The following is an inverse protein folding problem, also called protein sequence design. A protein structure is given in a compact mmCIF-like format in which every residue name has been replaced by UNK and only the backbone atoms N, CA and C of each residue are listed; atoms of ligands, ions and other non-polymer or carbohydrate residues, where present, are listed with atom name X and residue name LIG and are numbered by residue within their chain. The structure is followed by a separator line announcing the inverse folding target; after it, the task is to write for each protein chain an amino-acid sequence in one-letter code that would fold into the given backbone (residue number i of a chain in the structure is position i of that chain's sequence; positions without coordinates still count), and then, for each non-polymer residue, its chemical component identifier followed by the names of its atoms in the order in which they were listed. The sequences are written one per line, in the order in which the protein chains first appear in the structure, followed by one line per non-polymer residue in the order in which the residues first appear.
data_IF_632055439925
#
_entry.id   IF_632055439925
#
_cell.length_a   1.000
_cell.length_b   1.000
_cell.length_c   1.000
_cell.angle_alpha   90.00
_cell.angle_beta   90.00
_cell.angle_gamma   90.00
#
_symmetry.space_group_name_H-M   'P 1'
#
loop_
_entity.id
_entity.type
_entity.pdbx_description
1 polymer ?
#
# COMPACT_ATOMS: atom_id res chain seq x y z
N UNK A 1 -14.77 1.11 20.49
CA UNK A 1 -13.71 0.50 19.43
C UNK A 1 -12.18 1.07 19.32
N UNK A 2 -10.87 0.43 19.63
CA UNK A 2 -10.31 1.13 20.14
C UNK A 2 -9.37 1.81 18.82
N UNK A 3 -8.91 2.76 19.06
CA UNK A 3 -8.34 4.27 18.31
C UNK A 3 -7.26 3.66 17.17
N UNK A 4 -7.88 4.12 16.06
CA UNK A 4 -7.09 3.25 14.62
C UNK A 4 -5.61 4.28 14.75
N UNK A 5 -4.99 3.83 15.02
CA UNK A 5 -3.48 4.91 14.86
C UNK A 5 -2.77 3.94 14.19
N UNK A 6 -2.56 4.08 12.75
CA UNK A 6 -1.47 4.00 11.66
C UNK A 6 -0.48 4.61 12.12
N UNK A 7 0.57 3.91 12.03
CA UNK A 7 2.18 4.07 12.46
C UNK A 7 2.65 3.93 10.96
N UNK A 8 3.14 4.83 10.93
CA UNK A 8 4.36 4.35 9.51
C UNK A 8 5.80 3.76 10.01
N UNK A 9 5.86 2.43 9.88
CA UNK A 9 7.37 2.02 10.87
C UNK A 9 8.57 2.81 10.03
N UNK A 10 8.95 3.39 10.99
CA UNK A 10 10.82 3.65 10.27
C UNK A 10 11.42 3.93 11.97
N UNK A 11 11.25 4.01 13.02
CA UNK A 11 11.34 4.36 14.21
C UNK A 11 10.98 3.55 15.91
N UNK A 12 10.45 2.65 15.70
CA UNK A 12 10.04 1.99 16.99
C UNK A 12 10.61 0.30 17.33
N UNK A 13 11.52 0.44 18.61
CA UNK A 13 11.94 -1.08 19.11
C UNK A 13 10.75 -2.05 18.80
N UNK A 14 11.79 -2.79 18.45
CA UNK A 14 11.26 -4.81 18.19
C UNK A 14 10.23 -4.42 19.47
N UNK A 15 9.27 -4.82 19.20
CA UNK A 15 7.93 -5.39 19.97
C UNK A 15 7.84 -7.07 19.76
N UNK A 16 8.32 -7.54 21.03
CA UNK A 16 8.53 -8.71 21.34
C UNK A 16 7.71 -9.71 21.49
N UNK A 17 6.56 -9.52 20.29
CA UNK A 17 5.43 -10.89 19.88
C UNK A 17 5.71 -10.74 18.43
N UNK A 18 6.42 -9.98 17.76
CA UNK A 18 6.86 -10.51 16.25
C UNK A 18 8.43 -11.10 16.20
N UNK A 19 8.14 -12.65 16.31
CA UNK A 19 8.79 -13.67 16.20
C UNK A 19 8.45 -13.86 14.63
N UNK A 20 8.30 -12.67 13.69
CA UNK A 20 8.93 -13.02 12.35
C UNK A 20 10.03 -13.17 12.02
N UNK A 21 10.68 -14.54 12.31
CA UNK A 21 12.14 -15.01 11.79
C UNK A 21 13.03 -14.88 11.12
N UNK A 22 14.03 -14.67 11.76
CA UNK A 22 15.52 -14.37 11.26
C UNK A 22 15.70 -15.42 9.47
N UNK A 23 14.92 -14.66 9.09
CA UNK A 23 15.40 -15.23 7.20
C UNK A 23 14.14 -15.08 6.45
N UNK A 24 13.25 -14.73 7.05
CA UNK A 24 11.24 -14.60 6.23
C UNK A 24 10.96 -13.26 5.59
N UNK A 25 10.11 -13.40 4.91
CA UNK A 25 9.82 -11.58 3.79
C UNK A 25 9.15 -11.28 5.06
N UNK A 26 9.89 -10.03 4.86
CA UNK A 26 9.38 -8.58 6.16
C UNK A 26 8.24 -7.49 5.40
N UNK A 27 7.34 -7.51 5.68
CA UNK A 27 6.20 -6.58 5.38
C UNK A 27 6.73 -4.82 5.68
N UNK A 28 6.13 -4.11 4.83
CA UNK A 28 6.33 -2.65 5.40
C UNK A 28 5.95 -1.84 6.63
N UNK A 29 4.63 -2.82 6.86
CA UNK A 29 4.38 -2.23 7.99
C UNK A 29 2.87 -2.99 8.57
N UNK A 30 3.08 -3.01 9.69
CA UNK A 30 1.55 -3.78 10.58
C UNK A 30 0.98 -2.67 11.42
N UNK A 31 -0.55 -3.24 11.64
CA UNK A 31 -1.28 -2.25 12.27
C UNK A 31 -0.86 -2.84 14.04
N UNK A 32 -0.87 -1.46 15.52
CA UNK A 32 -0.09 -1.79 16.68
C UNK A 32 -1.68 -2.56 17.01
N UNK A 33 -2.93 -2.48 16.71
CA UNK A 33 -3.87 -2.95 17.42
C UNK A 33 -4.37 -4.15 16.30
N UNK A 34 -5.36 -4.82 17.17
CA UNK A 34 -6.10 -5.94 15.87
C UNK A 34 -7.06 -5.09 14.59
N UNK A 35 -6.95 -5.65 13.89
CA UNK A 35 -7.39 -4.93 12.57
C UNK A 35 -8.98 -5.67 12.58
N UNK A 36 -8.85 -7.38 12.36
CA UNK A 36 -10.14 -8.44 12.67
C UNK A 36 -10.13 -9.14 12.91
N UNK A 37 -10.93 -9.80 13.64
CA UNK A 37 -11.01 -11.05 14.61
C UNK A 37 -9.71 -11.61 15.57
N UNK A 38 -9.56 -10.60 15.69
CA UNK A 38 -8.32 -10.62 16.69
C UNK A 38 -6.86 -10.47 16.55
N UNK A 39 -6.60 -10.92 14.90
CA UNK A 39 -5.34 -10.67 14.00
C UNK A 39 -4.94 -9.03 13.42
N UNK A 40 -3.42 -8.96 13.76
CA UNK A 40 -3.54 -7.63 13.76
C UNK A 40 -3.33 -7.64 11.72
N UNK A 41 -3.30 -6.48 11.05
CA UNK A 41 -3.10 -6.61 9.58
C UNK A 41 -1.45 -5.98 9.41
N UNK A 42 -0.92 -6.70 8.37
CA UNK A 42 0.26 -6.39 8.19
C UNK A 42 0.27 -6.20 6.46
N UNK A 43 0.87 -4.92 6.10
CA UNK A 43 1.02 -4.53 4.47
C UNK A 43 2.61 -4.14 4.18
N UNK A 44 2.25 -4.20 2.68
CA UNK A 44 3.66 -3.97 1.96
C UNK A 44 3.39 -3.32 0.81
N UNK A 45 3.87 -2.22 0.90
CA UNK A 45 3.28 -0.82 -0.09
C UNK A 45 3.82 -1.42 -1.92
N UNK A 46 3.55 -1.26 -2.28
CA UNK A 46 4.06 -1.43 -4.08
C UNK A 46 2.84 -0.58 -5.21
N UNK A 47 4.47 0.19 -6.22
CA UNK A 47 4.22 1.00 -7.21
C UNK A 47 4.19 0.82 -7.85
N UNK A 48 3.70 -0.47 -8.97
CA UNK A 48 4.10 -0.35 -10.26
C UNK A 48 3.83 0.67 -11.04
N UNK A 49 4.66 0.67 -12.22
CA UNK A 49 4.88 1.71 -13.41
C UNK A 49 3.82 0.89 -14.40
N UNK A 50 2.51 2.02 -14.57
CA UNK A 50 1.47 1.73 -15.30
C UNK A 50 2.65 1.65 -17.01
N UNK A 51 3.06 2.54 -17.12
CA UNK A 51 3.72 2.56 -18.51
C UNK A 51 5.05 1.90 -18.67
N UNK A 52 5.55 0.76 -17.67
CA UNK A 52 6.42 -0.33 -17.95
C UNK A 52 5.91 -1.49 -18.88
N UNK A 53 7.00 -1.66 -19.46
CA UNK A 53 7.01 -2.54 -20.48
C UNK A 53 6.58 -3.91 -20.51
N UNK A 54 7.03 -4.61 -19.60
CA UNK A 54 6.11 -6.01 -18.99
C UNK A 54 4.55 -5.78 -18.62
N UNK A 55 4.06 -4.61 -18.06
CA UNK A 55 2.47 -4.29 -17.95
C UNK A 55 1.89 -3.70 -19.19
N UNK A 56 2.49 -2.94 -20.26
CA UNK A 56 1.55 -2.26 -21.08
C UNK A 56 0.49 -2.99 -21.99
N UNK A 57 0.96 -4.21 -22.23
CA UNK A 57 0.02 -4.93 -23.19
C UNK A 57 -0.96 -5.48 -21.92
N UNK A 58 -1.50 -5.12 -20.43
CA UNK A 58 -2.46 -4.99 -20.05
C UNK A 58 -2.95 -3.78 -19.69
N UNK A 59 -2.26 -2.92 -19.13
CA UNK A 59 -2.72 -1.60 -18.47
C UNK A 59 -2.93 -0.67 -19.77
N UNK A 60 -2.65 -0.98 -21.14
CA UNK A 60 -3.67 -0.04 -22.39
C UNK A 60 -5.32 -0.61 -22.30
N UNK A 61 -5.54 -1.90 -21.70
CA UNK A 61 -6.55 -2.73 -22.39
C UNK A 61 -7.73 -2.27 -20.65
N UNK A 62 -6.95 -2.08 -19.36
CA UNK A 62 -7.80 -2.16 -18.75
C UNK A 62 -6.95 -1.45 -17.54
N UNK A 63 -7.34 -0.41 -16.73
CA UNK A 63 -6.81 0.99 -15.86
C UNK A 63 -6.34 -0.41 -14.48
N UNK A 64 -5.41 -0.35 -13.87
CA UNK A 64 -5.03 -0.87 -12.68
C UNK A 64 -4.86 -2.29 -12.64
N UNK A 65 -4.30 -3.18 -14.24
CA UNK A 65 -4.07 -4.02 -14.27
C UNK A 65 -2.64 -4.55 -13.55
N UNK A 66 -1.55 -3.59 -13.51
CA UNK A 66 -0.39 -3.72 -12.88
C UNK A 66 -0.06 -3.57 -11.46
N UNK A 67 -1.41 -3.37 -11.27
CA UNK A 67 -1.23 -3.08 -9.38
C UNK A 67 -2.24 -4.35 -9.21
N UNK A 68 -2.88 -4.87 -10.13
CA UNK A 68 -3.67 -6.16 -9.38
C UNK A 68 -2.94 -7.19 -9.46
N UNK A 69 -1.75 -7.22 -11.04
CA UNK A 69 -0.75 -8.23 -10.67
C UNK A 69 0.80 -8.09 -9.58
N UNK A 70 0.72 -7.36 -9.40
CA UNK A 70 1.82 -6.58 -8.54
C UNK A 70 1.52 -7.06 -6.80
N UNK A 71 -0.13 -7.14 -6.59
CA UNK A 71 -1.21 -7.58 -5.60
C UNK A 71 -0.92 -9.09 -5.29
N UNK A 72 -0.99 -9.41 -6.92
CA UNK A 72 -1.15 -11.30 -6.45
C UNK A 72 0.31 -11.58 -6.44
N UNK A 73 1.27 -11.04 -6.77
CA UNK A 73 2.47 -11.38 -6.89
C UNK A 73 2.92 -11.32 -5.08
N UNK A 74 2.68 -10.36 -4.38
CA UNK A 74 2.81 -10.39 -2.85
C UNK A 74 1.90 -10.96 -2.11
N UNK A 75 0.81 -11.40 -2.51
CA UNK A 75 -0.03 -12.34 -1.85
C UNK A 75 0.53 -13.62 -1.97
N UNK A 76 1.24 -14.10 -3.12
CA UNK A 76 2.15 -15.52 -3.21
C UNK A 76 3.55 -15.17 -2.42
N UNK A 77 4.04 -14.16 -2.64
CA UNK A 77 5.05 -14.17 -1.08
C UNK A 77 4.73 -14.12 -0.19
N UNK A 78 3.62 -13.74 0.78
CA UNK A 78 3.23 -13.53 1.66
C UNK A 78 2.81 -14.98 2.53
N UNK A 79 1.63 -15.38 1.16
CA UNK A 79 0.88 -15.98 1.85
C UNK A 79 1.19 -17.45 2.95
N UNK A 80 2.45 -17.64 3.17
CA UNK A 80 2.60 -18.86 4.08
C UNK A 80 3.45 -18.28 5.10
N UNK A 81 4.06 -16.90 4.81
CA UNK A 81 5.10 -16.47 5.89
C UNK A 81 4.22 -15.63 6.70
N UNK A 82 3.53 -14.84 7.01
CA UNK A 82 2.55 -14.74 8.06
C UNK A 82 0.82 -15.27 8.25
N UNK A 83 1.54 -16.39 9.28
CA UNK A 83 0.04 -17.41 9.39
C UNK A 83 -0.42 -16.32 10.81
N UNK A 84 0.27 -15.71 11.49
CA UNK A 84 -0.63 -15.20 12.34
C UNK A 84 -1.35 -13.78 12.37
N UNK A 85 -1.20 -13.10 11.07
CA UNK A 85 -1.42 -11.88 10.84
C UNK A 85 -2.17 -11.84 9.99
N UNK A 86 -3.18 -10.53 9.17
CA UNK A 86 -4.01 -10.81 8.15
C UNK A 86 -3.09 -10.13 7.05
N UNK A 87 -3.00 -10.42 5.78
CA UNK A 87 -2.35 -9.77 4.96
C UNK A 87 -2.77 -8.85 3.89
N UNK A 88 -2.37 -7.88 3.79
CA UNK A 88 -2.94 -6.99 2.56
C UNK A 88 -1.57 -6.33 2.08
N UNK A 89 -1.82 -6.64 0.22
CA UNK A 89 -0.98 -5.65 -0.71
C UNK A 89 -1.80 -4.60 -0.54
N UNK A 90 -0.54 -3.43 -0.64
CA UNK A 90 -1.24 -1.98 -0.74
C UNK A 90 -0.71 -1.80 -2.56
N UNK A 91 -1.22 -1.95 -3.41
CA UNK A 91 -0.75 -2.06 -4.54
C UNK A 91 -1.41 -0.60 -5.51
N UNK A 92 -1.04 0.28 -6.16
CA UNK A 92 -1.26 1.53 -6.64
C UNK A 92 -0.18 1.84 -7.62
N UNK A 93 -0.85 2.18 -8.93
CA UNK A 93 0.18 2.25 -10.10
C UNK A 93 0.75 3.85 -9.96
N UNK A 94 1.85 3.97 -10.95
CA UNK A 94 2.31 5.30 -10.86
C UNK A 94 1.12 6.36 -11.45
N UNK A 95 0.49 5.71 -12.09
CA UNK A 95 -1.06 6.99 -12.61
C UNK A 95 -1.92 6.99 -11.32
N UNK A 96 -2.08 6.33 -10.64
CA UNK A 96 -2.71 6.40 -9.16
C UNK A 96 -3.88 5.54 -9.19
N UNK A 97 -3.94 4.47 -10.28
CA UNK A 97 -5.24 3.31 -10.25
C UNK A 97 -4.60 2.20 -8.89
N UNK A 98 -5.64 1.83 -8.59
CA UNK A 98 -5.55 0.85 -7.30
C UNK A 98 -5.70 -0.65 -7.67
N UNK A 99 -5.47 -1.61 -7.00
CA UNK A 99 -5.85 -2.87 -6.94
C UNK A 99 -7.10 -2.92 -6.07
N UNK A 100 -8.56 -3.71 -6.79
CA UNK A 100 -9.49 -3.56 -6.16
C UNK A 100 -9.63 -3.70 -4.45
N UNK A 101 -8.95 -4.62 -3.85
CA UNK A 101 -8.76 -4.89 -2.50
C UNK A 101 -8.12 -3.75 -1.64
N UNK A 102 -6.84 -3.13 -2.04
CA UNK A 102 -6.63 -1.53 -1.90
C UNK A 102 -7.36 -0.54 -2.04
N UNK A 103 -8.27 -0.25 -2.94
CA UNK A 103 -8.99 0.67 -2.93
C UNK A 103 -10.17 0.42 -2.01
N UNK A 104 -10.84 -0.79 -1.90
CA UNK A 104 -11.58 -1.32 -0.83
C UNK A 104 -11.00 -1.24 0.66
N UNK A 105 -9.73 -1.08 1.08
CA UNK A 105 -9.61 -0.89 2.44
C UNK A 105 -9.30 0.17 2.56
N UNK A 106 -8.86 1.28 1.29
CA UNK A 106 -9.05 3.32 1.57
C UNK A 106 -10.16 3.33 1.86
N UNK A 107 -11.12 2.75 1.29
CA UNK A 107 -13.14 3.49 1.39
C UNK A 107 -13.12 2.73 2.79
N UNK A 108 -12.74 1.66 3.69
CA UNK A 108 -13.38 1.34 4.39
C UNK A 108 -12.24 2.53 5.69
N UNK A 109 -11.45 2.70 5.58
CA UNK A 109 -10.32 3.58 6.06
C UNK A 109 -11.24 5.09 6.49
N UNK A 110 -11.54 5.51 5.15
CA UNK A 110 -12.17 6.61 4.85
C UNK A 110 -13.76 7.00 5.96
N UNK A 111 -14.12 5.41 5.12
CA UNK A 111 -15.58 5.72 6.07
C UNK A 111 -15.57 5.47 7.64
N UNK A 112 -14.61 4.69 8.26
CA UNK A 112 -14.23 4.81 9.55
C UNK A 112 -14.00 6.78 10.51
N UNK A 113 -12.98 7.11 9.58
CA UNK A 113 -12.54 8.67 9.85
C UNK A 113 -13.98 9.07 10.05
N UNK A 114 -14.98 9.50 8.77
CA UNK A 114 -15.73 10.10 9.24
C UNK A 114 -16.91 9.68 9.77
N UNK A 115 -17.18 8.80 10.27
CA UNK A 115 -18.24 8.27 11.17
C UNK A 115 -17.84 8.41 12.28
N UNK A 116 -16.21 8.18 12.44
CA UNK A 116 -15.70 8.81 14.21
C UNK A 116 -15.54 10.20 14.01
N UNK A 117 -15.44 11.14 13.40
CA UNK A 117 -15.62 12.43 13.60
C UNK A 117 -17.28 13.18 13.52
N UNK A 118 -18.15 11.87 12.81
CA UNK A 118 -19.45 12.91 12.91
C UNK A 118 -19.77 13.85 11.52
N UNK A 119 -18.56 14.23 10.66
CA UNK A 119 -18.50 14.86 9.33
C UNK A 119 -18.29 14.30 8.21
N UNK A 120 -19.29 14.10 7.11
CA UNK A 120 -18.86 13.59 6.18
C UNK A 120 -17.88 14.57 5.31
N UNK A 121 -17.53 15.47 5.53
CA UNK A 121 -16.62 16.33 4.64
C UNK A 121 -15.11 15.49 4.54
N UNK A 122 -14.86 14.73 5.72
CA UNK A 122 -13.60 14.32 6.01
C UNK A 122 -13.49 12.81 4.97
N UNK A 123 -14.40 12.48 4.45
CA UNK A 123 -14.26 11.57 3.47
C UNK A 123 -13.42 11.76 2.57
N UNK A 124 -14.06 13.31 2.23
CA UNK A 124 -13.50 14.19 0.62
C UNK A 124 -11.78 14.21 1.20
N UNK A 125 -11.55 15.03 2.48
CA UNK A 125 -10.47 15.55 2.69
C UNK A 125 -9.35 14.10 3.11
N UNK A 126 -9.67 13.29 3.57
CA UNK A 126 -8.77 12.08 3.44
C UNK A 126 -8.45 11.46 2.04
N UNK A 127 -9.87 11.40 1.27
CA UNK A 127 -9.31 10.72 -0.39
C UNK A 127 -8.29 11.84 -0.78
N UNK A 128 -8.31 13.59 -0.69
CA UNK A 128 -7.52 14.06 -1.36
C UNK A 128 -6.28 14.21 -1.21
N UNK A 129 -6.17 14.54 0.61
CA UNK A 129 -4.92 14.37 0.98
C UNK A 129 -4.09 13.10 0.86
N UNK A 130 -4.42 11.76 0.20
CA UNK A 130 -3.97 10.98 -0.14
C UNK A 130 -3.63 10.79 -1.53
N UNK A 131 -4.55 11.35 -2.25
CA UNK A 131 -4.41 11.42 -3.85
C UNK A 131 -2.95 12.67 -4.03
N UNK A 132 -2.86 13.82 -2.99
CA UNK A 132 -1.57 14.36 -3.09
C UNK A 132 -0.68 13.62 -2.42
N UNK A 133 -0.41 13.14 -1.17
CA UNK A 133 1.08 12.46 -0.84
C UNK A 133 1.20 11.58 -2.06
N UNK A 134 0.18 10.87 -2.57
CA UNK A 134 0.81 9.69 -4.09
C UNK A 134 1.42 10.65 -5.30
N UNK A 135 0.92 12.28 -5.25
CA UNK A 135 1.90 12.60 -6.58
C UNK A 135 2.54 13.61 -6.01
N UNK A 136 2.85 13.54 -4.70
CA UNK A 136 4.15 13.97 -4.21
C UNK A 136 5.54 12.91 -4.35
N UNK A 137 4.99 11.64 -4.17
CA UNK A 137 5.92 10.75 -3.75
C UNK A 137 6.30 10.12 -5.57
N UNK A 138 5.23 10.27 -6.57
CA UNK A 138 5.28 9.82 -8.39
C UNK A 138 6.48 10.60 -8.34
N UNK A 139 6.44 12.12 -8.27
CA UNK A 139 7.12 13.55 -8.55
C UNK A 139 8.47 12.63 -8.00
N UNK A 140 8.72 12.36 -7.01
CA UNK A 140 10.17 11.93 -6.60
C UNK A 140 10.76 10.36 -7.74
N UNK A 141 9.68 9.37 -7.92
CA UNK A 141 10.17 8.53 -8.80
C UNK A 141 10.43 9.00 -10.67
N UNK A 142 9.50 10.09 -10.78
CA UNK A 142 9.24 10.40 -11.99
C UNK A 142 10.84 11.40 -11.93
N UNK A 143 10.97 11.86 -11.31
CA UNK A 143 12.52 12.54 -11.37
C UNK A 143 13.95 11.65 -11.32
N UNK A 144 13.76 10.94 -10.37
CA UNK A 144 14.62 9.52 -10.45
C UNK A 144 14.66 8.73 -11.22
N UNK A 145 13.90 8.67 -12.33
CA UNK A 145 13.77 7.73 -13.48
C UNK A 145 14.11 8.84 -14.67
N UNK A 146 13.90 9.87 -14.49
CA UNK A 146 14.41 11.08 -15.60
C UNK A 146 15.83 10.85 -15.89
N UNK A 147 16.19 10.98 -14.31
CA UNK A 147 18.21 11.11 -14.35
C UNK A 147 18.61 9.74 -14.55
N UNK A 148 17.61 9.02 -14.27
CA UNK A 148 18.91 7.82 -14.44
C UNK A 148 18.73 7.44 -16.10
N UNK A 149 17.87 7.54 -17.04
CA UNK A 149 17.74 7.72 -18.13
C UNK A 149 18.64 8.64 -18.92
N UNK A 150 18.98 9.45 -18.00
CA UNK A 150 20.17 10.49 -18.81
C UNK A 150 21.19 10.33 -18.32
N UNK A 151 21.73 9.25 -17.03
CA UNK A 151 22.68 8.90 -16.99
C UNK A 151 23.06 7.55 -18.06
N UNK A 152 22.50 7.01 -18.20
CA UNK A 152 22.66 6.06 -19.30
C UNK A 152 22.51 6.07 -20.92
N UNK A 153 22.49 7.67 -20.89
CA UNK A 153 22.74 7.86 -22.60
C UNK A 153 23.60 8.76 -22.69
N UNK A 154 24.69 9.17 -21.65
CA UNK A 154 25.81 9.70 -21.45
C UNK A 154 27.04 8.46 -21.30
#
# INVERSE_FOLDING_TARGET
MPNLTLRCYKSLPRYSSTSVLHGGPRPDGCTLIPWKAGRCLAWDVTVPGTLAERYLNLTSKECGLAAARAADEKIKKYGNALPSMEFLPICIEVLGAMDPNTLKFFKAIYKMISVRSGDSRELFFATNHISYLLQRFLRVCVLENIQLNADMCN
#
